data_IF_099608006113
#
_entry.id   IF_099608006113
#
_cell.length_a   1.000
_cell.length_b   1.000
_cell.length_c   1.000
_cell.angle_alpha   90.00
_cell.angle_beta   90.00
_cell.angle_gamma   90.00
#
_symmetry.space_group_name_H-M   'P 1'
#
loop_
_entity.id
_entity.type
_entity.pdbx_description
1 polymer ?
#
# COMPACT_ATOMS: atom_id res chain seq x y z
N UNK A 1 75.89 -1.19 -11.47
CA UNK A 1 75.35 -2.17 -11.69
C UNK A 1 74.98 -3.14 -11.33
N UNK A 2 74.34 -3.88 -12.53
CA UNK A 2 73.39 -5.08 -12.34
C UNK A 2 72.34 -5.08 -11.31
N UNK A 3 70.81 -4.96 -12.23
CA UNK A 3 69.48 -5.35 -12.62
C UNK A 3 69.43 -6.75 -12.19
N UNK A 4 68.87 -6.59 -10.94
CA UNK A 4 67.96 -8.00 -10.74
C UNK A 4 66.66 -7.71 -10.60
N UNK A 5 65.85 -8.46 -12.10
CA UNK A 5 64.32 -8.73 -12.31
C UNK A 5 64.01 -9.47 -11.19
N UNK A 6 62.67 -9.19 -10.48
CA UNK A 6 61.82 -9.54 -9.68
C UNK A 6 60.38 -9.96 -10.68
N UNK A 7 60.35 -11.04 -10.84
CA UNK A 7 59.12 -11.43 -11.71
C UNK A 7 58.35 -12.16 -10.62
N UNK A 8 57.22 -11.58 -10.04
CA UNK A 8 56.44 -11.89 -9.00
C UNK A 8 54.93 -12.49 -9.70
N UNK A 9 54.88 -13.36 -9.76
CA UNK A 9 53.54 -14.29 -10.06
C UNK A 9 52.73 -13.81 -9.36
N UNK A 10 51.64 -13.41 -10.40
CA UNK A 10 50.53 -12.91 -9.79
C UNK A 10 49.47 -13.99 -10.16
N UNK A 11 49.51 -14.70 -9.35
CA UNK A 11 48.74 -16.29 -8.76
C UNK A 11 46.90 -15.40 -8.87
N UNK A 12 46.04 -15.15 -10.14
CA UNK A 12 44.71 -14.96 -10.24
C UNK A 12 43.98 -15.73 -9.14
N UNK A 13 43.80 -15.04 -8.03
CA UNK A 13 42.33 -15.54 -7.38
C UNK A 13 41.38 -15.03 -7.72
N UNK A 14 40.43 -16.20 -8.37
CA UNK A 14 39.16 -15.90 -9.10
C UNK A 14 38.24 -16.40 -7.90
N UNK A 15 37.95 -14.77 -7.68
CA UNK A 15 36.39 -15.12 -6.79
C UNK A 15 35.17 -15.41 -7.51
N UNK A 16 34.60 -16.55 -7.40
CA UNK A 16 33.50 -17.19 -7.93
C UNK A 16 32.38 -16.54 -6.94
N UNK A 17 32.33 -15.44 -7.11
CA UNK A 17 31.00 -14.87 -6.97
C UNK A 17 30.04 -15.57 -7.68
N UNK A 18 29.91 -16.72 -6.49
CA UNK A 18 28.18 -17.82 -6.61
C UNK A 18 27.06 -16.51 -6.28
N UNK A 19 26.30 -15.81 -7.14
CA UNK A 19 25.38 -15.01 -7.63
C UNK A 19 24.30 -16.23 -6.57
N UNK A 20 23.44 -16.07 -5.68
CA UNK A 20 22.45 -16.33 -4.89
C UNK A 20 21.38 -16.53 -6.20
N UNK A 21 21.25 -17.57 -7.46
CA UNK A 21 20.37 -17.69 -7.85
C UNK A 21 19.54 -18.29 -7.17
N UNK A 22 18.28 -17.58 -6.71
CA UNK A 22 17.20 -18.32 -5.98
C UNK A 22 16.60 -19.47 -6.94
N UNK A 23 16.46 -20.60 -6.58
CA UNK A 23 15.72 -21.78 -6.41
C UNK A 23 14.83 -21.03 -8.29
N UNK A 24 15.01 -22.12 -9.15
CA UNK A 24 14.03 -21.85 -9.80
C UNK A 24 12.83 -22.39 -9.42
N UNK A 25 11.73 -22.57 -9.60
CA UNK A 25 10.34 -22.63 -8.70
C UNK A 25 9.76 -23.41 -9.62
N UNK A 26 10.36 -25.13 -9.17
CA UNK A 26 10.07 -25.97 -9.42
C UNK A 26 8.39 -26.31 -9.94
N UNK A 27 8.64 -26.22 -11.13
CA UNK A 27 6.73 -25.78 -11.90
C UNK A 27 5.82 -24.74 -12.13
N UNK A 28 6.59 -23.66 -12.79
CA UNK A 28 5.95 -22.85 -13.38
C UNK A 28 5.05 -23.29 -14.22
N UNK A 29 3.91 -23.36 -14.43
CA UNK A 29 3.15 -24.16 -15.59
C UNK A 29 2.74 -22.73 -16.10
N UNK A 30 2.93 -22.20 -17.66
CA UNK A 30 2.79 -21.45 -18.13
C UNK A 30 1.32 -21.74 -18.71
N UNK A 31 0.53 -20.70 -18.46
CA UNK A 31 -0.91 -20.33 -19.24
C UNK A 31 -0.79 -20.36 -20.03
N UNK A 32 -0.06 -19.04 -20.86
CA UNK A 32 -0.01 -18.27 -21.98
C UNK A 32 1.12 -17.29 -22.22
N UNK A 33 1.63 -17.45 -23.24
CA UNK A 33 2.43 -16.55 -23.86
C UNK A 33 2.18 -15.85 -25.04
N UNK A 34 2.64 -14.30 -24.43
CA UNK A 34 1.92 -13.26 -25.15
C UNK A 34 3.63 -12.56 -25.18
N UNK A 35 3.81 -12.61 -27.40
CA UNK A 35 4.93 -12.30 -27.07
C UNK A 35 6.27 -12.60 -26.31
N UNK A 36 7.21 -11.82 -25.42
CA UNK A 36 8.31 -12.60 -24.69
C UNK A 36 7.62 -12.68 -23.01
N UNK A 37 6.45 -11.97 -22.65
CA UNK A 37 5.75 -11.97 -21.60
C UNK A 37 5.09 -13.67 -21.81
N UNK A 38 5.10 -14.17 -20.16
CA UNK A 38 4.42 -15.26 -19.96
C UNK A 38 3.78 -15.36 -18.93
N UNK A 39 2.17 -15.25 -18.64
CA UNK A 39 1.73 -15.52 -18.20
C UNK A 39 1.46 -17.13 -17.51
N UNK A 40 1.56 -16.87 -16.03
CA UNK A 40 1.51 -18.31 -15.31
C UNK A 40 0.14 -18.72 -14.83
N UNK A 41 0.11 -20.16 -14.46
CA UNK A 41 -1.34 -20.25 -14.23
C UNK A 41 -1.63 -19.74 -12.79
N UNK A 42 -0.32 -19.50 -11.54
CA UNK A 42 -1.10 -19.24 -10.56
C UNK A 42 -1.14 -17.90 -10.74
N UNK A 43 -0.36 -17.11 -11.45
CA UNK A 43 -0.77 -15.29 -11.96
C UNK A 43 -2.25 -15.10 -12.15
N UNK A 44 -2.87 -16.11 -13.53
CA UNK A 44 -4.14 -15.99 -13.75
C UNK A 44 -5.21 -16.73 -12.34
N UNK A 45 -5.16 -17.41 -11.81
CA UNK A 45 -5.42 -17.37 -10.55
C UNK A 45 -5.25 -16.73 -9.57
N UNK A 46 -4.63 -16.05 -9.09
CA UNK A 46 -4.28 -14.81 -8.30
C UNK A 46 -5.39 -13.92 -8.65
N UNK A 47 -5.19 -13.10 -9.97
CA UNK A 47 -6.32 -12.10 -10.12
C UNK A 47 -7.46 -12.53 -10.85
N UNK A 48 -7.81 -14.04 -11.04
CA UNK A 48 -8.63 -14.12 -10.99
C UNK A 48 -9.55 -14.35 -9.39
N UNK A 49 -9.15 -14.42 -8.66
CA UNK A 49 -9.46 -14.40 -7.07
C UNK A 49 -9.69 -13.60 -6.80
N UNK A 50 -8.62 -11.98 -6.99
CA UNK A 50 -9.09 -10.87 -6.71
C UNK A 50 -10.44 -10.07 -7.26
N UNK A 51 -10.57 -10.56 -8.59
CA UNK A 51 -11.98 -9.99 -9.55
C UNK A 51 -13.08 -10.80 -8.78
N UNK A 52 -13.26 -11.95 -8.11
CA UNK A 52 -14.28 -12.38 -7.65
C UNK A 52 -14.64 -11.97 -6.44
N UNK A 53 -13.63 -11.51 -5.62
CA UNK A 53 -13.70 -10.83 -4.41
C UNK A 53 -14.99 -9.31 -4.38
N UNK A 54 -14.39 -8.87 -5.47
CA UNK A 54 -15.47 -7.50 -5.71
C UNK A 54 -16.53 -7.75 -6.94
N UNK A 55 -17.04 -9.17 -7.21
CA UNK A 55 -18.10 -9.56 -7.96
C UNK A 55 -18.97 -10.64 -7.27
N UNK A 56 -19.98 -10.11 -5.97
CA UNK A 56 -20.27 -11.20 -5.33
C UNK A 56 -20.87 -12.44 -5.72
N UNK A 57 -21.86 -12.26 -7.31
CA UNK A 57 -22.63 -13.09 -8.30
C UNK A 57 -21.87 -13.81 -9.18
N UNK A 58 -20.75 -13.53 -9.51
CA UNK A 58 -19.68 -14.27 -10.74
C UNK A 58 -20.07 -15.86 -10.21
N UNK A 59 -20.40 -16.35 -11.57
CA UNK A 59 -20.17 -18.15 -12.13
C UNK A 59 -19.40 -18.01 -12.34
N UNK A 60 -18.20 -19.40 -12.06
CA UNK A 60 -16.78 -19.51 -12.46
C UNK A 60 -17.23 -20.12 -13.82
N UNK A 61 -17.81 -20.07 -14.83
CA UNK A 61 -18.52 -21.04 -15.90
C UNK A 61 -16.81 -21.13 -16.65
N UNK A 62 -16.64 -22.22 -16.93
CA UNK A 62 -15.64 -22.33 -18.48
C UNK A 62 -15.62 -21.10 -19.56
N UNK A 63 -16.43 -20.71 -20.02
CA UNK A 63 -17.14 -19.69 -20.88
C UNK A 63 -16.00 -18.09 -20.08
N UNK A 64 -16.33 -17.83 -18.84
CA UNK A 64 -16.27 -16.35 -18.02
C UNK A 64 -14.78 -17.24 -18.10
N UNK A 65 -14.04 -17.91 -17.43
CA UNK A 65 -12.60 -18.19 -17.28
C UNK A 65 -11.98 -18.10 -18.95
N UNK A 66 -12.14 -18.31 -19.84
CA UNK A 66 -11.92 -17.92 -21.33
C UNK A 66 -12.05 -16.31 -21.50
N UNK A 67 -13.35 -15.75 -21.20
CA UNK A 67 -13.21 -14.32 -21.35
C UNK A 67 -11.78 -13.84 -20.42
N UNK A 68 -11.95 -13.93 -19.05
CA UNK A 68 -10.94 -13.31 -18.36
C UNK A 68 -9.56 -13.87 -18.82
N UNK A 69 -9.45 -14.76 -19.32
CA UNK A 69 -7.58 -14.65 -19.84
C UNK A 69 -8.22 -13.58 -21.57
N UNK A 70 -8.60 -13.65 -21.89
CA UNK A 70 -8.65 -13.14 -23.14
C UNK A 70 -8.76 -11.61 -22.40
N UNK A 71 -9.11 -11.53 -21.57
CA UNK A 71 -8.97 -9.19 -21.30
C UNK A 71 -7.23 -9.67 -20.40
N UNK A 72 -6.77 -10.92 -19.84
CA UNK A 72 -5.89 -10.38 -19.97
C UNK A 72 -4.71 -10.50 -20.81
N UNK A 73 -4.83 -10.91 -21.77
CA UNK A 73 -4.25 -10.95 -23.02
C UNK A 73 -4.27 -9.68 -23.34
N UNK A 74 -5.21 -9.17 -23.68
CA UNK A 74 -5.42 -7.62 -24.56
C UNK A 74 -5.28 -6.42 -23.54
N UNK A 75 -5.15 -6.69 -21.83
CA UNK A 75 -4.09 -6.18 -21.17
C UNK A 75 -2.99 -5.63 -21.77
N UNK A 76 -2.11 -7.19 -21.70
CA UNK A 76 -0.68 -7.24 -21.99
C UNK A 76 -0.48 -6.60 -22.70
N UNK A 77 -0.91 -6.77 -24.11
CA UNK A 77 -0.94 -6.44 -25.50
C UNK A 77 -0.64 -4.62 -25.39
N UNK A 78 -1.71 -4.19 -24.91
CA UNK A 78 -1.63 -2.17 -24.40
C UNK A 78 -0.73 -2.14 -23.68
N UNK A 79 -0.39 -2.93 -22.73
CA UNK A 79 0.71 -2.48 -22.07
C UNK A 79 2.34 -2.37 -22.84
N UNK A 80 2.52 -3.75 -23.34
CA UNK A 80 3.18 -3.12 -24.03
C UNK A 80 3.76 -2.47 -25.39
N UNK A 81 2.57 -1.87 -25.84
CA UNK A 81 2.39 -0.93 -26.96
C UNK A 81 2.63 0.54 -26.40
N UNK A 82 1.89 0.31 -24.71
CA UNK A 82 1.94 1.40 -23.82
C UNK A 82 3.68 1.62 -23.94
N UNK A 83 4.24 0.70 -23.44
CA UNK A 83 5.72 0.88 -22.85
C UNK A 83 6.64 1.49 -24.63
N UNK A 84 6.71 0.83 -25.61
CA UNK A 84 6.73 0.68 -26.73
C UNK A 84 7.03 2.34 -27.47
N UNK A 85 5.71 3.07 -26.94
CA UNK A 85 5.46 4.61 -26.96
C UNK A 85 6.32 4.72 -26.09
N UNK A 86 6.76 4.34 -24.94
CA UNK A 86 7.21 5.36 -23.73
C UNK A 86 6.32 6.15 -22.75
N UNK A 87 4.88 5.73 -23.22
CA UNK A 87 4.00 6.46 -21.66
C UNK A 87 4.25 6.14 -20.23
N UNK A 88 5.37 5.25 -20.65
CA UNK A 88 5.30 4.77 -18.79
C UNK A 88 6.90 5.91 -18.23
N UNK A 89 7.88 6.66 -19.07
CA UNK A 89 8.27 8.10 -19.29
C UNK A 89 8.01 9.13 -19.16
N UNK A 90 6.62 9.23 -19.37
CA UNK A 90 5.64 10.52 -19.31
C UNK A 90 5.89 10.89 -18.08
N UNK A 91 6.59 12.09 -18.11
CA UNK A 91 6.07 13.11 -16.72
C UNK A 91 4.81 13.16 -16.10
N UNK A 92 3.90 13.27 -16.83
CA UNK A 92 2.37 13.48 -16.20
C UNK A 92 2.17 11.93 -15.68
N UNK A 93 2.42 10.95 -16.61
CA UNK A 93 2.69 9.70 -15.78
C UNK A 93 3.19 9.32 -14.33
N UNK A 94 4.88 9.74 -15.04
CA UNK A 94 5.34 9.21 -13.42
C UNK A 94 5.03 10.42 -12.16
N UNK A 95 4.88 11.56 -11.94
CA UNK A 95 4.11 12.20 -11.74
C UNK A 95 2.89 11.99 -10.72
N UNK A 96 2.18 11.10 -11.49
CA UNK A 96 0.63 10.40 -10.81
C UNK A 96 0.96 9.11 -10.60
N UNK A 97 1.80 8.24 -10.63
CA UNK A 97 2.45 7.30 -9.86
C UNK A 97 3.01 7.61 -9.06
N UNK A 98 3.87 8.41 -8.30
CA UNK A 98 4.27 9.33 -7.17
C UNK A 98 3.30 9.91 -6.70
N UNK A 99 2.22 10.52 -6.79
CA UNK A 99 1.11 10.96 -5.87
C UNK A 99 0.49 10.04 -5.43
N UNK A 100 0.59 8.08 -6.33
CA UNK A 100 -0.78 7.44 -5.54
C UNK A 100 0.41 6.92 -4.49
N UNK A 101 1.63 6.87 -5.29
CA UNK A 101 2.70 5.94 -4.11
C UNK A 101 2.93 6.45 -2.57
N UNK A 102 2.81 7.85 -2.38
CA UNK A 102 2.87 8.82 -1.34
C UNK A 102 1.76 8.99 -0.85
N UNK A 103 0.76 8.93 -0.97
CA UNK A 103 -0.98 8.72 -0.65
C UNK A 103 -1.40 7.55 -0.08
N UNK A 104 -0.48 6.38 -0.77
CA UNK A 104 -0.95 4.83 -0.29
C UNK A 104 0.37 4.48 1.33
N UNK A 105 1.16 5.08 0.79
CA UNK A 105 2.26 5.00 2.09
C UNK A 105 2.25 5.78 3.33
N UNK A 106 1.29 6.71 3.22
CA UNK A 106 0.19 7.85 4.11
C UNK A 106 -0.77 6.79 4.59
N UNK A 107 -1.47 6.49 4.09
CA UNK A 107 -2.63 6.30 4.24
C UNK A 107 -2.00 4.60 5.37
N UNK A 108 -1.26 3.72 4.64
CA UNK A 108 -0.92 2.61 5.32
C UNK A 108 -0.24 2.93 6.93
N UNK A 109 0.94 4.43 6.56
CA UNK A 109 1.30 4.57 7.93
C UNK A 109 0.03 4.74 9.30
N UNK A 110 -0.96 5.61 8.26
CA UNK A 110 -1.88 6.21 9.33
C UNK A 110 -3.03 4.94 9.92
N UNK A 111 -3.22 4.01 9.20
CA UNK A 111 -4.16 3.02 9.22
C UNK A 111 -3.26 2.08 10.37
N UNK A 112 -1.83 1.95 10.19
CA UNK A 112 -0.96 1.15 11.21
C UNK A 112 -1.23 2.00 12.48
N UNK A 113 -0.50 3.38 12.23
CA UNK A 113 -0.80 3.66 13.54
C UNK A 113 -1.80 4.51 14.21
N UNK A 114 -2.91 4.16 13.43
CA UNK A 114 -4.69 4.09 13.89
C UNK A 114 -4.85 2.84 14.82
N UNK A 115 -4.58 1.57 14.36
CA UNK A 115 -4.34 0.92 14.95
C UNK A 115 -3.64 0.43 16.52
N UNK A 116 -2.42 1.13 16.59
CA UNK A 116 -1.81 1.11 17.76
C UNK A 116 -2.48 2.13 18.85
N UNK A 117 -2.87 2.92 18.46
CA UNK A 117 -3.57 3.80 19.30
C UNK A 117 -4.86 3.37 19.70
N UNK A 118 -5.71 2.45 18.83
CA UNK A 118 -7.04 2.13 19.23
C UNK A 118 -6.78 0.68 20.18
N UNK A 119 -5.46 0.16 20.40
CA UNK A 119 -5.64 -0.88 21.09
C UNK A 119 -5.42 -0.67 22.60
N UNK A 120 -5.12 1.13 22.68
CA UNK A 120 -4.45 1.74 24.12
C UNK A 120 -5.78 2.45 24.59
N UNK A 121 -7.21 2.36 23.70
CA UNK A 121 -8.11 3.60 24.12
C UNK A 121 -8.87 2.93 24.95
N UNK A 122 -8.87 3.15 26.77
CA UNK A 122 -9.91 2.86 26.91
C UNK A 122 -11.19 4.02 27.10
N UNK A 123 -12.61 3.61 27.37
CA UNK A 123 -13.68 4.61 28.12
C UNK A 123 -14.27 4.31 28.94
N UNK A 124 -14.03 5.44 29.81
CA UNK A 124 -14.60 5.04 31.21
C UNK A 124 -16.15 5.23 30.97
N UNK A 125 -16.56 4.76 32.24
CA UNK A 125 -18.27 4.65 32.50
C UNK A 125 -18.84 6.31 32.45
N UNK A 126 -18.09 6.94 33.42
CA UNK A 126 -18.15 8.63 33.06
C UNK A 126 -17.95 9.04 32.25
N UNK A 127 -17.33 9.05 31.01
CA UNK A 127 -17.52 8.99 29.66
C UNK A 127 -18.26 9.03 29.13
N UNK A 128 -18.89 7.80 29.03
CA UNK A 128 -20.38 6.79 28.27
C UNK A 128 -21.33 7.83 29.38
N UNK A 129 -21.84 8.11 30.33
CA UNK A 129 -22.89 9.04 30.94
C UNK A 129 -22.49 10.21 30.50
N UNK A 130 -21.19 10.95 30.61
CA UNK A 130 -21.53 12.39 30.27
C UNK A 130 -21.80 12.59 28.74
N UNK A 131 -21.39 11.71 27.99
CA UNK A 131 -21.98 11.76 26.37
C UNK A 131 -22.91 11.71 26.03
N UNK A 132 -23.95 10.60 26.39
CA UNK A 132 -25.11 10.58 26.55
C UNK A 132 -25.96 12.00 27.09
N UNK A 133 -25.64 12.24 28.24
CA UNK A 133 -26.02 13.39 28.44
C UNK A 133 -26.26 15.07 27.83
N UNK A 134 -24.97 14.74 27.42
CA UNK A 134 -24.99 15.99 25.75
C UNK A 134 -26.01 15.45 24.91
N UNK A 135 -26.06 13.96 24.57
CA UNK A 135 -27.50 13.83 23.61
C UNK A 135 -28.57 13.90 23.86
N UNK A 136 -28.91 13.88 25.41
CA UNK A 136 -29.87 14.15 25.40
C UNK A 136 -30.57 15.47 25.45
N UNK A 137 -29.73 16.39 26.14
CA UNK A 137 -29.65 17.91 25.79
C UNK A 137 -30.00 18.26 24.83
N UNK A 138 -29.23 17.55 23.62
CA UNK A 138 -29.55 18.31 21.93
C UNK A 138 -30.99 16.97 21.85
N UNK A 139 -31.91 16.52 21.76
CA UNK A 139 -32.60 15.76 21.20
C UNK A 139 -33.10 15.00 22.75
N UNK A 140 -34.69 15.28 22.73
CA UNK A 140 -35.79 15.28 23.43
C UNK A 140 -35.87 13.22 23.71
N UNK A 141 -35.64 12.88 22.61
CA UNK A 141 -36.71 11.25 22.49
C UNK A 141 -35.27 10.63 22.13
N UNK A 142 -33.92 10.22 22.77
CA UNK A 142 -33.13 9.10 22.96
C UNK A 142 -33.51 8.45 23.74
N UNK A 143 -33.08 6.77 22.88
CA UNK A 143 -33.59 5.58 23.27
C UNK A 143 -32.64 5.53 24.73
N UNK A 144 -32.97 4.90 25.53
CA UNK A 144 -32.06 4.27 27.05
C UNK A 144 -30.74 3.96 26.66
N UNK A 145 -29.77 4.50 27.83
CA UNK A 145 -28.48 4.73 27.85
C UNK A 145 -27.78 3.38 27.37
N UNK A 146 -28.54 2.10 28.11
CA UNK A 146 -27.97 1.06 27.95
C UNK A 146 -28.09 0.01 26.24
N UNK A 147 -29.09 0.99 25.25
CA UNK A 147 -29.27 0.70 24.33
C UNK A 147 -28.48 1.11 23.84
N UNK A 148 -28.00 2.35 23.58
CA UNK A 148 -26.85 3.41 22.84
C UNK A 148 -25.42 3.32 23.51
N UNK A 149 -25.65 2.49 23.93
CA UNK A 149 -23.52 2.30 25.12
C UNK A 149 -23.10 2.08 24.07
N UNK A 150 -22.88 0.62 23.15
CA UNK A 150 -22.51 0.23 22.27
C UNK A 150 -22.06 1.33 20.96
N UNK A 151 -23.14 2.10 20.50
CA UNK A 151 -22.92 3.46 19.95
C UNK A 151 -22.03 4.41 20.35
N UNK A 152 -22.09 4.98 21.62
CA UNK A 152 -21.53 6.13 22.44
C UNK A 152 -20.10 5.48 22.50
N UNK A 153 -19.73 4.47 22.68
CA UNK A 153 -18.46 3.58 23.48
C UNK A 153 -17.57 4.22 21.69
N UNK A 154 -18.06 3.40 20.88
CA UNK A 154 -17.60 3.73 19.16
C UNK A 154 -17.11 5.31 19.08
N UNK A 155 -18.37 5.89 19.16
CA UNK A 155 -18.30 7.59 18.80
C UNK A 155 -17.11 8.14 19.90
N UNK A 156 -16.90 7.74 21.25
CA UNK A 156 -15.90 8.06 21.83
C UNK A 156 -14.50 7.50 21.63
N UNK A 157 -14.22 6.46 21.46
CA UNK A 157 -13.23 5.41 20.53
C UNK A 157 -12.96 6.36 19.06
N UNK A 158 -13.57 6.87 18.68
CA UNK A 158 -12.95 7.25 17.04
C UNK A 158 -12.39 8.61 17.75
N UNK A 159 -13.31 9.82 18.51
CA UNK A 159 -13.08 11.11 18.95
C UNK A 159 -11.58 10.72 19.53
N UNK A 160 -11.07 9.87 20.37
CA UNK A 160 -9.81 9.56 21.23
C UNK A 160 -9.13 9.37 19.95
N UNK A 161 -9.13 8.44 18.99
CA UNK A 161 -8.64 8.05 18.13
C UNK A 161 -7.85 9.30 17.37
N UNK A 162 -8.73 10.22 16.94
CA UNK A 162 -8.81 10.72 15.99
C UNK A 162 -7.63 12.21 16.43
N UNK A 163 -8.41 12.92 17.72
CA UNK A 163 -7.52 13.54 18.31
C UNK A 163 -5.84 12.70 18.70
N UNK A 164 -5.86 11.78 19.40
CA UNK A 164 -4.19 10.79 19.18
C UNK A 164 -3.05 11.04 17.96
N UNK A 165 -3.99 10.71 17.06
CA UNK A 165 -3.27 10.41 15.58
C UNK A 165 -2.72 12.12 15.15
N UNK A 166 -4.13 13.19 15.47
CA UNK A 166 -3.43 14.69 15.29
C UNK A 166 -2.73 15.47 16.24
N UNK A 167 -2.55 14.72 17.36
CA UNK A 167 -1.16 15.21 18.45
C UNK A 167 0.09 14.26 17.75
N UNK A 168 0.03 13.18 17.42
CA UNK A 168 0.80 12.43 16.92
C UNK A 168 1.75 13.18 15.56
N UNK A 169 0.81 13.81 14.59
CA UNK A 169 1.30 14.65 13.44
C UNK A 169 2.23 15.81 14.13
N UNK A 170 1.33 16.45 14.99
CA UNK A 170 1.65 17.50 15.59
C UNK A 170 3.38 17.51 16.33
N UNK A 171 3.56 16.62 16.48
CA UNK A 171 4.37 15.94 17.32
C UNK A 171 5.86 15.73 16.62
N UNK A 172 5.36 14.80 15.20
CA UNK A 172 6.25 14.94 13.90
C UNK A 172 6.75 16.18 13.66
N UNK A 173 5.70 16.77 13.31
CA UNK A 173 5.96 18.51 13.06
C UNK A 173 6.91 19.26 14.15
N UNK A 174 6.37 19.31 15.05
CA UNK A 174 8.09 19.77 15.92
C UNK A 174 8.91 19.45 16.60
N UNK A 175 9.29 18.14 15.83
CA UNK A 175 10.61 17.48 15.69
C UNK A 175 11.44 17.43 14.75
N UNK A 176 10.66 17.68 13.79
CA UNK A 176 11.07 18.41 12.09
C UNK A 176 11.55 19.28 12.48
N UNK A 177 12.92 18.89 11.68
CA UNK A 177 13.84 20.47 11.01
C UNK A 177 13.33 21.06 9.90
N UNK A 178 12.43 22.43 9.80
CA UNK A 178 11.59 22.94 8.82
C UNK A 178 12.08 23.83 8.79
N UNK A 179 12.60 24.42 7.68
CA UNK A 179 12.80 25.91 7.17
C UNK A 179 11.81 26.40 5.95
N UNK A 180 11.41 27.05 6.09
CA UNK A 180 10.29 27.80 5.39
C UNK A 180 10.97 29.03 4.73
N UNK A 181 11.18 28.89 3.51
CA UNK A 181 11.16 30.54 2.49
C UNK A 181 10.15 31.50 2.37
N UNK A 182 9.77 32.34 3.34
CA UNK A 182 8.58 32.94 2.97
C UNK A 182 8.51 33.99 2.18
N UNK A 183 9.84 34.55 1.41
CA UNK A 183 9.48 35.21 0.30
C UNK A 183 9.12 34.84 -1.14
N UNK A 184 9.64 33.42 -0.91
CA UNK A 184 9.08 32.26 -1.66
C UNK A 184 7.50 32.27 -2.15
N UNK A 185 6.83 31.83 -0.79
CA UNK A 185 5.63 31.65 -0.44
C UNK A 185 4.36 32.68 -0.84
N UNK A 186 5.13 34.24 -0.73
CA UNK A 186 4.20 35.10 -0.82
C UNK A 186 4.97 35.86 -2.40
N UNK A 187 5.26 35.73 -3.12
CA UNK A 187 5.48 35.71 -4.75
C UNK A 187 4.00 35.05 -5.37
N UNK A 188 3.55 35.87 -5.82
CA UNK A 188 2.67 35.84 -6.53
C UNK A 188 2.61 35.63 -7.99
#
# INVERSE_FOLDING_TARGET
MVKKLFFTLISGLFLYLSGCAGDPDENVTVLAKINDYQLTLKDFETQLASNLEFERDFKLTQKAKNQFLDNLIEKELLLQEAMKLKLDRNKKFIAAIERYWEATLIKNLMELKGKDITESIYVSQEEIEARYGEMKRSQANLPPMEEMRGEIVKKIKAEKKNRALSRWVRDLKRNAKIEINQKLLLKN
#
